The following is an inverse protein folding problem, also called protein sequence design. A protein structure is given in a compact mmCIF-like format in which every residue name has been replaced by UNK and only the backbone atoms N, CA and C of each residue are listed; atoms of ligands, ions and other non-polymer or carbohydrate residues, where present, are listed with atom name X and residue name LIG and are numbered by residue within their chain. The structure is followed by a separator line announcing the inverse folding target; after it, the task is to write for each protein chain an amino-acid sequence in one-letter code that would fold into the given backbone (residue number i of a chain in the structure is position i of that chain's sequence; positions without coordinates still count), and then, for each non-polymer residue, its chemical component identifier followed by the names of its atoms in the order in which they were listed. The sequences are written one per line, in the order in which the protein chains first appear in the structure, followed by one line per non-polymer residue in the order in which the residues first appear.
data_IF_955922993422
#
_entry.id   IF_955922993422
#
_cell.length_a   1.000
_cell.length_b   1.000
_cell.length_c   1.000
_cell.angle_alpha   90.00
_cell.angle_beta   90.00
_cell.angle_gamma   90.00
#
_symmetry.space_group_name_H-M   'P 1'
#
loop_
_entity.id
_entity.type
_entity.pdbx_description
1 polymer ?
#
# COMPACT_ATOMS: atom_id res chain seq x y z
N UNK A 1 22.37 35.06 50.21
CA UNK A 1 23.35 33.82 49.23
C UNK A 1 22.10 32.54 48.53
N UNK A 2 21.55 33.08 47.04
CA UNK A 2 20.56 33.06 46.65
C UNK A 2 21.11 32.11 45.72
N UNK A 3 20.82 31.14 45.68
CA UNK A 3 21.61 29.48 44.48
C UNK A 3 19.97 29.83 43.59
N UNK A 4 20.37 30.32 42.27
CA UNK A 4 19.71 30.00 41.06
C UNK A 4 20.10 28.63 40.28
N UNK A 5 19.33 27.95 40.25
CA UNK A 5 19.46 26.33 39.59
C UNK A 5 19.27 26.87 38.42
N UNK A 6 20.05 26.27 37.66
CA UNK A 6 19.87 26.04 35.68
C UNK A 6 19.18 25.20 35.72
N UNK A 7 17.94 25.68 35.10
CA UNK A 7 16.88 24.80 34.67
C UNK A 7 17.01 25.02 32.91
N UNK A 8 18.09 23.58 32.42
CA UNK A 8 18.20 23.59 31.34
C UNK A 8 17.12 23.34 30.67
N UNK A 9 16.51 24.26 29.49
CA UNK A 9 15.29 23.91 28.82
C UNK A 9 15.48 23.04 27.46
N UNK A 10 16.12 21.56 27.34
CA UNK A 10 15.60 20.87 26.86
C UNK A 10 14.50 20.39 25.89
N UNK A 11 13.56 21.65 24.82
CA UNK A 11 12.80 21.54 24.50
C UNK A 11 13.26 20.34 23.23
N UNK A 12 13.11 19.13 23.53
CA UNK A 12 13.65 18.03 21.82
C UNK A 12 12.00 18.25 21.14
N UNK A 13 13.01 19.05 19.92
CA UNK A 13 12.48 19.35 19.19
C UNK A 13 12.02 17.77 18.35
N UNK A 14 11.06 17.04 19.15
CA UNK A 14 10.20 16.20 18.32
C UNK A 14 9.40 16.65 17.06
N UNK A 15 10.29 16.73 15.90
CA UNK A 15 9.20 17.11 14.66
C UNK A 15 8.36 16.11 14.71
N UNK A 16 6.86 16.58 14.43
CA UNK A 16 6.33 15.46 14.34
C UNK A 16 6.35 14.67 13.62
N UNK A 17 7.24 13.50 13.08
CA UNK A 17 6.91 12.46 11.84
C UNK A 17 5.39 12.78 11.21
N UNK A 18 5.18 13.37 10.14
CA UNK A 18 3.66 13.62 9.81
C UNK A 18 3.36 12.17 9.53
N UNK A 19 2.25 12.04 10.05
CA UNK A 19 1.71 10.69 10.06
C UNK A 19 0.96 10.42 8.18
N UNK A 20 1.61 9.63 7.41
CA UNK A 20 1.10 9.32 6.35
C UNK A 20 -0.17 9.46 6.27
N UNK A 21 -0.67 8.40 6.87
CA UNK A 21 -2.42 8.29 7.22
C UNK A 21 -3.37 9.57 6.98
N UNK A 22 -2.38 10.61 7.79
CA UNK A 22 -3.53 12.05 7.73
C UNK A 22 -3.23 12.40 6.49
N UNK A 23 -2.42 12.46 5.75
CA UNK A 23 -2.24 12.57 4.26
C UNK A 23 -3.07 12.10 3.71
N UNK A 24 -3.48 10.79 3.51
CA UNK A 24 -4.39 9.88 2.87
C UNK A 24 -6.03 9.95 3.41
N UNK A 25 -6.20 10.67 4.89
CA UNK A 25 -7.70 10.66 5.24
C UNK A 25 -8.23 11.79 4.98
N UNK A 26 -7.20 13.63 4.19
CA UNK A 26 -7.75 14.33 3.56
C UNK A 26 -7.54 14.26 2.01
N UNK A 27 -7.16 13.04 1.25
CA UNK A 27 -6.76 13.24 0.19
C UNK A 27 -8.28 13.35 -0.85
N UNK A 28 -8.71 13.81 -1.30
CA UNK A 28 -10.09 14.11 -2.58
C UNK A 28 -9.54 12.60 -3.43
N UNK A 29 -8.47 12.27 -3.85
CA UNK A 29 -8.71 10.91 -4.31
C UNK A 29 -8.19 9.81 -3.80
N UNK A 30 -10.01 9.53 -3.56
CA UNK A 30 -9.87 8.01 -2.59
C UNK A 30 -9.48 6.90 -3.36
N UNK A 31 -8.68 6.60 -2.95
CA UNK A 31 -7.92 5.30 -3.66
C UNK A 31 -8.36 3.64 -2.96
N UNK A 32 -10.00 3.89 -2.10
CA UNK A 32 -10.18 3.06 -1.49
C UNK A 32 -11.60 2.87 -2.23
N UNK A 33 -11.88 3.58 -3.59
CA UNK A 33 -13.31 4.04 -4.33
C UNK A 33 -13.08 3.20 -5.55
N UNK A 34 -13.31 2.06 -6.54
CA UNK A 34 -13.45 1.32 -7.71
C UNK A 34 -11.74 0.67 -7.16
N UNK A 35 -11.30 0.46 -5.92
CA UNK A 35 -9.77 -0.17 -6.15
C UNK A 35 -10.29 -1.67 -5.57
N UNK A 36 -9.60 -2.60 -6.57
CA UNK A 36 -9.44 -4.21 -5.88
C UNK A 36 -8.15 -4.75 -5.88
N UNK A 37 -7.66 -3.90 -4.54
CA UNK A 37 -6.16 -4.51 -4.27
C UNK A 37 -6.15 -5.89 -4.11
N UNK A 38 -5.37 -6.92 -4.75
CA UNK A 38 -5.20 -8.60 -5.16
C UNK A 38 -4.14 -8.76 -3.37
N UNK A 39 -4.98 -9.37 -3.02
CA UNK A 39 -4.88 -10.66 -1.92
C UNK A 39 -4.07 -11.69 -1.91
N UNK A 40 -2.62 -11.94 -1.16
CA UNK A 40 -2.18 -13.06 -1.14
C UNK A 40 -3.23 -14.13 0.16
N UNK A 41 -2.91 -14.87 -0.36
CA UNK A 41 -4.01 -16.36 0.66
C UNK A 41 -3.47 -15.81 2.19
N UNK A 42 -2.49 -15.93 2.54
CA UNK A 42 -1.35 -15.06 3.58
C UNK A 42 -2.12 -13.91 4.42
N UNK A 43 -2.14 -12.74 3.22
CA UNK A 43 -2.90 -11.58 3.91
C UNK A 43 -4.10 -11.23 4.28
N UNK A 44 -4.89 -12.17 2.98
CA UNK A 44 -6.12 -12.80 3.80
C UNK A 44 -6.55 -13.31 4.90
N UNK A 45 -5.60 -14.46 5.44
CA UNK A 45 -5.65 -14.92 7.06
C UNK A 45 -5.23 -13.79 8.11
N UNK A 46 -4.36 -12.73 7.43
CA UNK A 46 -3.97 -11.33 8.31
C UNK A 46 -5.09 -11.03 8.77
N UNK A 47 -5.73 -10.35 7.89
CA UNK A 47 -6.66 -9.53 7.50
C UNK A 47 -7.85 -10.07 8.50
N UNK A 48 -8.33 -11.72 8.12
CA UNK A 48 -9.05 -12.15 8.95
C UNK A 48 -8.90 -12.07 9.95
N UNK A 49 -8.36 -12.75 11.00
CA UNK A 49 -7.04 -12.49 12.02
C UNK A 49 -7.54 -11.66 12.91
N UNK A 50 -6.97 -10.40 12.22
CA UNK A 50 -7.44 -8.86 13.00
C UNK A 50 -8.90 -8.36 13.10
N UNK A 51 -9.66 -8.97 11.81
CA UNK A 51 -11.03 -8.50 11.89
C UNK A 51 -11.72 -9.24 13.35
N UNK A 52 -11.37 -10.56 13.88
CA UNK A 52 -11.83 -11.33 14.69
C UNK A 52 -11.39 -10.96 15.78
N UNK A 53 -9.45 -10.50 16.41
CA UNK A 53 -9.04 -9.93 17.01
C UNK A 53 -10.24 -8.50 17.71
N UNK A 54 -10.08 -8.06 16.78
CA UNK A 54 -10.48 -6.44 16.97
C UNK A 54 -11.96 -6.43 17.13
N UNK A 55 -13.43 -7.81 17.18
CA UNK A 55 -14.15 -7.33 17.15
C UNK A 55 -15.17 -6.55 15.80
N UNK A 56 -14.54 -6.72 14.64
CA UNK A 56 -14.58 -5.66 13.81
C UNK A 56 -15.67 -6.68 13.00
N UNK A 57 -17.22 -6.78 12.88
CA UNK A 57 -18.15 -7.47 12.15
C UNK A 57 -18.09 -6.63 10.89
N UNK A 58 -17.70 -7.41 9.54
CA UNK A 58 -17.62 -6.99 8.18
C UNK A 58 -18.10 -8.77 7.66
N UNK A 59 -19.28 -8.27 6.87
CA UNK A 59 -20.23 -9.82 6.03
C UNK A 59 -19.27 -9.70 4.97
N UNK A 60 -19.04 -11.23 4.54
CA UNK A 60 -18.21 -11.42 3.56
C UNK A 60 -17.17 -10.84 2.73
N UNK A 61 -15.76 -10.18 3.37
CA UNK A 61 -15.28 -9.33 3.31
C UNK A 61 -14.35 -9.21 2.16
N UNK A 62 -14.24 -10.37 1.48
CA UNK A 62 -13.62 -10.92 0.38
C UNK A 62 -14.48 -11.69 -0.72
N UNK A 63 -14.11 -10.95 -1.82
CA UNK A 63 -14.84 -11.26 -3.25
C UNK A 63 -13.47 -12.31 -4.17
N UNK A 64 -14.05 -13.13 -5.00
CA UNK A 64 -13.04 -13.76 -5.84
C UNK A 64 -13.37 -13.94 -6.91
N UNK A 65 -12.73 -13.13 -7.55
CA UNK A 65 -12.73 -13.03 -9.18
C UNK A 65 -11.11 -13.77 -10.14
N UNK A 66 -10.68 -13.05 -11.16
CA UNK A 66 -9.47 -13.49 -11.33
C UNK A 66 -8.11 -13.64 -10.42
N UNK A 67 -8.69 -13.16 -9.84
CA UNK A 67 -7.47 -12.76 -7.93
C UNK A 67 -8.55 -12.61 -6.94
N UNK A 68 -8.71 -12.68 -5.77
CA UNK A 68 -8.83 -12.35 -4.62
C UNK A 68 -8.44 -10.76 -4.25
N UNK A 69 -9.78 -10.25 -3.84
CA UNK A 69 -9.39 -8.43 -3.34
C UNK A 69 -10.82 -8.67 -2.21
N UNK A 70 -10.74 -7.38 -1.14
CA UNK A 70 -11.53 -6.81 -0.40
C UNK A 70 -13.19 -6.24 -1.19
N UNK A 71 -13.80 -6.64 -0.49
CA UNK A 71 -15.51 -6.56 -1.51
C UNK A 71 -15.37 -4.97 -1.28
N UNK A 72 -16.37 -4.54 -2.64
CA UNK A 72 -16.69 -3.34 -3.05
C UNK A 72 -17.93 -3.25 -1.90
N UNK A 73 -18.61 -2.10 -1.68
CA UNK A 73 -20.32 -1.61 -1.52
C UNK A 73 -20.51 -1.11 -2.48
N UNK A 74 -22.12 -1.14 -2.79
CA UNK A 74 -22.87 -0.48 -3.85
C UNK A 74 -22.50 0.58 -4.49
N UNK A 75 -22.02 1.15 -3.44
CA UNK A 75 -21.06 2.54 -4.41
C UNK A 75 -19.71 2.51 -4.91
N UNK A 76 -19.14 1.64 -4.55
CA UNK A 76 -18.08 0.70 -4.87
C UNK A 76 -16.61 1.20 -4.20
N UNK A 77 -17.25 1.55 -3.10
CA UNK A 77 -15.69 1.60 -1.93
C UNK A 77 -15.69 0.16 -1.84
N UNK A 78 -14.21 0.58 -0.97
CA UNK A 78 -13.40 -0.74 -0.49
C UNK A 78 -14.58 -0.88 1.18
N UNK A 79 -14.89 -2.38 1.07
CA UNK A 79 -15.49 -2.42 2.71
C UNK A 79 -15.09 -2.27 3.61
N UNK A 80 -13.83 -1.99 3.87
CA UNK A 80 -12.67 -1.67 5.01
C UNK A 80 -12.98 -0.12 5.05
N UNK A 81 -13.34 0.88 4.55
CA UNK A 81 -13.23 2.12 4.10
C UNK A 81 -14.70 2.18 5.31
N UNK A 82 -14.38 3.01 6.47
CA UNK A 82 -15.33 3.99 7.18
C UNK A 82 -15.56 5.18 6.49
N UNK A 83 -16.15 5.50 6.27
CA UNK A 83 -16.61 6.52 5.43
C UNK A 83 -16.65 7.91 6.01
N UNK A 84 -17.44 7.58 7.57
CA UNK A 84 -17.30 9.10 8.22
C UNK A 84 -16.29 9.08 8.77
N UNK A 85 -15.88 8.64 9.32
CA UNK A 85 -14.30 8.84 9.66
C UNK A 85 -13.49 8.50 8.50
N UNK A 86 -13.39 8.91 7.15
CA UNK A 86 -12.50 8.66 6.08
C UNK A 86 -11.10 7.72 6.58
N UNK A 87 -11.46 6.90 7.10
CA UNK A 87 -10.34 5.83 7.55
C UNK A 87 -10.54 4.49 7.42
N UNK A 88 -9.52 3.89 7.12
CA UNK A 88 -8.78 2.00 6.71
C UNK A 88 -9.41 1.78 8.17
N UNK A 89 -10.50 0.22 7.73
CA UNK A 89 -10.68 -0.17 9.41
C UNK A 89 -9.45 -1.22 9.79
N UNK A 90 -8.61 -1.78 8.11
CA UNK A 90 -7.52 -2.35 8.94
C UNK A 90 -6.39 -2.00 8.45
N UNK A 91 -6.54 -0.54 8.73
CA UNK A 91 -4.71 -0.04 8.10
C UNK A 91 -3.58 -0.31 8.30
N UNK A 92 -3.49 -1.21 9.80
CA UNK A 92 -2.43 -1.98 10.23
C UNK A 92 -1.99 -3.26 9.44
N UNK A 93 -2.81 -3.76 8.81
CA UNK A 93 -3.07 -5.29 8.04
C UNK A 93 -3.30 -5.41 6.60
N UNK A 94 -3.75 -4.01 5.64
CA UNK A 94 -3.94 -3.54 4.76
C UNK A 94 -3.42 -4.47 3.59
N UNK A 95 -4.54 -4.15 2.62
CA UNK A 95 -3.82 -5.53 1.40
C UNK A 95 -1.96 -4.87 0.83
N UNK A 96 -1.26 -5.51 0.54
CA UNK A 96 0.40 -5.57 0.13
C UNK A 96 0.12 -4.10 -1.09
N UNK A 97 -0.34 -4.17 -2.04
CA UNK A 97 -0.32 -2.80 -2.91
C UNK A 97 -0.98 -1.60 -2.32
N UNK A 98 -2.27 -1.51 -1.38
CA UNK A 98 -2.21 -0.76 -0.04
C UNK A 98 -1.24 -0.61 0.59
N UNK A 99 -0.53 -1.36 0.83
CA UNK A 99 0.96 -0.63 1.97
C UNK A 99 1.77 -0.05 1.16
N UNK A 100 2.03 -0.90 0.20
CA UNK A 100 3.02 0.10 -1.30
C UNK A 100 2.71 1.52 -1.67
N UNK A 101 1.67 1.60 -1.82
CA UNK A 101 0.76 2.77 -2.83
C UNK A 101 1.40 4.25 -1.69
N UNK A 102 1.89 5.19 -2.37
CA UNK A 102 1.90 5.21 -3.71
C UNK A 102 2.80 4.65 -5.12
N UNK A 103 3.67 3.89 -4.43
CA UNK A 103 4.00 3.20 -5.04
C UNK A 103 3.84 1.65 -5.94
N UNK A 104 3.95 1.26 -7.29
CA UNK A 104 3.35 0.51 -8.37
C UNK A 104 4.64 -0.29 -8.77
N UNK A 105 4.29 -0.90 -9.31
CA UNK A 105 5.09 -2.09 -10.39
C UNK A 105 4.57 -2.51 -11.38
N UNK A 106 5.65 -3.49 -12.52
CA UNK A 106 4.84 -3.66 -13.40
C UNK A 106 6.39 -5.39 -13.79
N UNK A 107 5.60 -5.93 -14.56
CA UNK A 107 6.67 -6.94 -14.67
C UNK A 107 7.02 -7.39 -16.26
N UNK A 108 8.61 -6.58 -16.78
CA UNK A 108 8.69 -6.97 -17.89
C UNK A 108 9.18 -8.03 -18.37
N UNK A 109 8.19 -9.24 -18.60
CA UNK A 109 8.56 -10.58 -18.94
C UNK A 109 9.96 -11.19 -19.85
N UNK A 110 9.82 -9.71 -20.92
CA UNK A 110 11.43 -10.34 -21.91
C UNK A 110 12.44 -9.74 -21.42
N UNK A 111 12.53 -8.78 -20.72
CA UNK A 111 14.12 -8.23 -20.29
C UNK A 111 14.10 -9.72 -18.70
N UNK A 112 12.70 -9.63 -17.43
CA UNK A 112 12.70 -10.43 -16.48
C UNK A 112 13.20 -9.31 -15.49
N UNK A 113 12.92 -8.08 -15.52
CA UNK A 113 12.61 -7.40 -14.92
C UNK A 113 11.55 -6.60 -14.00
N UNK A 114 11.43 -6.34 -12.70
CA UNK A 114 10.22 -5.96 -11.60
C UNK A 114 10.60 -4.88 -11.61
N UNK A 115 9.84 -3.82 -12.75
CA UNK A 115 9.96 -2.30 -12.55
C UNK A 115 8.88 -1.39 -11.92
N UNK A 116 9.78 -0.51 -11.30
CA UNK A 116 9.09 0.22 -9.91
C UNK A 116 8.56 1.28 -10.60
N UNK A 117 7.20 1.90 -10.02
CA UNK A 117 6.73 3.62 -10.26
C UNK A 117 6.34 3.85 -9.47
N UNK A 118 5.99 5.36 -9.17
CA UNK A 118 5.73 6.36 -8.48
C UNK A 118 4.22 6.75 -8.93
N UNK A 119 3.47 6.81 -8.40
CA UNK A 119 2.30 7.88 -8.93
C UNK A 119 2.82 9.31 -8.40
N UNK A 120 1.88 10.19 -9.62
CA UNK A 120 2.42 11.63 -9.33
C UNK A 120 1.14 12.20 -8.39
N UNK A 121 1.63 13.45 -7.95
CA UNK A 121 1.27 14.00 -7.32
C UNK A 121 -0.46 14.30 -7.72
N UNK A 122 -0.88 14.42 -8.86
CA UNK A 122 -1.90 14.72 -9.52
C UNK A 122 -2.57 13.45 -9.28
N UNK A 123 -2.87 12.44 -8.40
CA UNK A 123 -3.37 11.13 -8.45
C UNK A 123 -3.11 11.00 -6.66
N UNK A 124 -2.02 11.02 -6.60
CA UNK A 124 -1.86 10.53 -5.16
C UNK A 124 -0.62 11.92 -4.49
N UNK A 125 -2.08 12.55 -3.16
CA UNK A 125 -1.51 13.01 -2.20
C UNK A 125 -0.02 12.95 -1.64
N UNK A 126 -0.05 11.81 -1.27
CA UNK A 126 1.16 10.98 -0.34
C UNK A 126 1.99 11.12 -1.37
N UNK A 127 2.04 11.11 -2.81
CA UNK A 127 3.58 10.64 -3.50
C UNK A 127 3.93 12.48 -3.09
N UNK A 128 3.49 13.67 -3.28
CA UNK A 128 3.73 14.73 -3.37
C UNK A 128 4.74 14.65 -1.84
N UNK A 129 4.16 14.76 -0.77
CA UNK A 129 4.36 14.58 0.32
C UNK A 129 5.91 13.73 0.82
N UNK A 130 6.04 12.58 0.33
CA UNK A 130 7.15 12.10 0.40
C UNK A 130 8.14 12.41 -0.61
N UNK A 131 7.77 12.88 -1.62
CA UNK A 131 9.11 13.65 -2.61
C UNK A 131 9.84 14.76 -1.77
N UNK A 132 9.08 15.19 -0.64
CA UNK A 132 9.63 16.29 0.33
C UNK A 132 10.47 15.72 1.43
N UNK A 133 10.22 14.66 1.63
CA UNK A 133 11.49 14.06 2.91
C UNK A 133 12.11 12.90 2.40
N UNK A 134 13.08 12.72 2.03
CA UNK A 134 13.94 11.42 1.50
C UNK A 134 14.18 10.69 2.30
N UNK A 135 14.11 10.11 3.77
CA UNK A 135 14.43 9.10 5.11
C UNK A 135 12.97 8.73 4.76
N UNK A 136 11.83 9.55 4.57
CA UNK A 136 10.84 8.74 5.08
C UNK A 136 10.26 8.21 3.45
N UNK A 137 10.52 8.69 2.26
CA UNK A 137 10.72 7.54 0.99
C UNK A 137 11.58 6.64 1.32
N UNK A 138 12.85 6.88 1.58
CA UNK A 138 13.04 5.75 1.35
C UNK A 138 12.84 4.52 2.23
N UNK A 139 12.06 4.83 3.56
CA UNK A 139 11.74 3.53 4.58
C UNK A 139 10.33 3.26 3.77
N UNK A 140 9.73 4.25 3.08
CA UNK A 140 8.06 3.63 2.39
C UNK A 140 8.75 2.72 1.06
N UNK A 141 9.77 3.23 0.16
CA UNK A 141 10.09 2.60 -0.57
C UNK A 141 10.78 1.23 -0.12
N UNK A 142 11.37 0.71 0.94
CA UNK A 142 11.54 -0.52 1.26
C UNK A 142 10.75 -1.25 1.90
N UNK A 143 9.57 -0.47 1.86
CA UNK A 143 8.74 -1.51 2.31
C UNK A 143 7.70 -1.85 1.45
N UNK A 144 7.29 -1.31 0.69
CA UNK A 144 6.69 -0.98 -0.55
C UNK A 144 7.19 -2.52 -1.33
N UNK A 145 8.36 -2.38 -1.57
CA UNK A 145 9.05 -3.28 -2.46
C UNK A 145 8.89 -4.50 -1.46
N UNK A 146 9.22 -4.65 -0.46
CA UNK A 146 9.14 -6.09 0.64
C UNK A 146 7.35 -6.19 -0.05
N UNK A 147 6.19 -5.43 0.04
CA UNK A 147 5.01 -5.98 0.31
C UNK A 147 4.93 -6.73 -1.17
N UNK A 148 5.58 -5.88 -2.52
CA UNK A 148 5.12 -5.79 -3.44
C UNK A 148 5.88 -7.42 -4.03
N UNK A 149 6.69 -7.69 -3.35
CA UNK A 149 7.83 -9.27 -4.10
C UNK A 149 7.03 -10.02 -2.95
N UNK A 150 6.81 -9.96 -2.18
CA UNK A 150 5.53 -10.97 -1.29
C UNK A 150 4.61 -11.32 -2.61
N UNK A 151 3.70 -9.93 -2.69
CA UNK A 151 2.69 -10.48 -3.84
C UNK A 151 3.10 -10.67 -4.68
N UNK A 152 3.84 -10.72 -5.62
CA UNK A 152 4.22 -11.36 -6.99
C UNK A 152 4.69 -12.93 -6.67
N UNK A 153 5.70 -13.43 -5.72
CA UNK A 153 6.08 -14.50 -5.22
C UNK A 153 4.57 -15.62 -4.77
N UNK A 154 3.14 -14.86 -4.37
CA UNK A 154 2.40 -15.84 -3.47
C UNK A 154 1.71 -15.53 -4.38
N UNK A 155 1.13 -14.85 -5.57
CA UNK A 155 -0.05 -14.99 -6.17
C UNK A 155 0.12 -16.34 -7.47
N UNK A 156 -0.87 -16.75 -8.09
CA UNK A 156 -0.60 -17.75 -8.96
C UNK A 156 -0.68 -17.13 -10.38
N UNK A 157 -0.13 -17.57 -11.44
CA UNK A 157 -0.23 -17.37 -12.56
C UNK A 157 -1.33 -16.62 -13.29
N UNK A 158 -2.47 -16.85 -12.86
CA UNK A 158 -3.98 -16.19 -13.27
C UNK A 158 -3.73 -15.25 -12.57
N UNK A 159 -3.85 -15.31 -11.43
CA UNK A 159 -3.80 -13.60 -10.82
C UNK A 159 -2.96 -12.35 -11.04
N UNK A 160 -1.58 -13.01 -11.16
CA UNK A 160 -0.66 -12.40 -11.48
C UNK A 160 -0.88 -11.82 -12.87
N UNK A 161 -0.73 -12.68 -14.14
CA UNK A 161 -1.59 -11.84 -15.04
C UNK A 161 -2.68 -10.76 -14.85
N UNK A 162 -3.49 -11.22 -14.34
CA UNK A 162 -4.68 -10.12 -14.36
C UNK A 162 -4.23 -8.89 -13.72
N UNK A 163 -3.56 -8.88 -12.99
CA UNK A 163 -2.59 -7.89 -12.20
C UNK A 163 -2.15 -6.91 -13.02
N UNK A 164 -1.41 -7.59 -13.83
CA UNK A 164 -0.60 -6.81 -14.89
C UNK A 164 -0.85 -6.09 -15.99
N UNK A 165 -2.50 -6.34 -16.21
CA UNK A 165 -3.07 -6.10 -17.17
C UNK A 165 -3.53 -4.48 -17.01
N UNK A 166 -3.59 -4.05 -15.95
CA UNK A 166 -4.67 -3.14 -15.56
C UNK A 166 -3.30 -1.73 -15.72
N UNK A 167 -3.72 -0.56 -16.76
CA UNK A 167 -3.24 0.15 -16.58
C UNK A 167 -3.37 0.95 -15.50
N UNK A 168 -2.20 1.91 -15.27
CA UNK A 168 -1.68 2.52 -14.06
C UNK A 168 -1.46 4.06 -14.71
N UNK A 169 -2.68 5.45 -14.58
CA UNK A 169 -1.65 6.13 -15.64
C UNK A 169 -1.25 6.94 -14.87
N UNK A 170 -0.27 8.17 -14.84
CA UNK A 170 0.42 9.09 -14.14
C UNK A 170 1.30 8.78 -13.11
N UNK A 171 2.06 7.58 -13.67
CA UNK A 171 3.24 7.44 -12.91
C UNK A 171 4.56 7.48 -13.33
N UNK A 172 5.86 7.53 -13.09
CA UNK A 172 6.98 7.68 -13.13
C UNK A 172 7.66 6.43 -12.66
N UNK A 173 9.07 6.06 -13.65
CA UNK A 173 9.92 5.11 -13.30
C UNK A 173 10.47 5.33 -12.36
N UNK A 174 11.24 4.54 -11.35
CA UNK A 174 11.96 4.82 -10.24
C UNK A 174 13.27 3.85 -10.65
N UNK A 175 12.79 2.96 -11.26
CA UNK A 175 14.42 1.59 -11.45
C UNK A 175 13.74 0.55 -11.48
N UNK A 176 13.99 -0.36 -11.47
CA UNK A 176 13.94 -1.88 -11.68
C UNK A 176 14.89 -2.52 -10.77
N UNK A 177 14.16 -3.73 -10.59
CA UNK A 177 15.31 -4.62 -9.66
C UNK A 177 15.25 -6.34 -10.62
N UNK A 178 15.64 -7.30 -10.49
CA UNK A 178 15.54 -8.49 -11.30
C UNK A 178 13.93 -9.21 -10.68
N UNK A 179 13.45 -9.75 -11.53
CA UNK A 179 12.54 -10.43 -10.97
C UNK A 179 12.96 -11.85 -10.87
N UNK A 180 12.73 -12.89 -9.63
CA UNK A 180 12.60 -13.89 -9.20
C UNK A 180 12.21 -15.36 -10.02
N UNK A 181 13.80 -16.08 -10.36
CA UNK A 181 12.88 -17.41 -11.74
C UNK A 181 11.64 -17.70 -11.51
N UNK A 182 11.58 -17.89 -10.13
CA UNK A 182 9.79 -18.64 -10.17
C UNK A 182 8.72 -18.04 -10.09
N UNK A 183 8.88 -16.55 -9.93
CA UNK A 183 8.08 -15.40 -11.29
C UNK A 183 7.51 -15.49 -12.13
N UNK A 184 8.84 -15.48 -12.72
CA UNK A 184 9.09 -15.51 -14.37
C UNK A 184 8.57 -16.66 -14.89
N UNK A 185 8.43 -17.89 -14.20
CA UNK A 185 8.15 -18.92 -15.06
C UNK A 185 6.42 -19.05 -14.80
N UNK A 186 5.72 -18.64 -13.46
CA UNK A 186 4.40 -18.09 -13.86
C UNK A 186 3.86 -17.55 -15.28
N UNK A 187 5.02 -16.44 -15.75
CA UNK A 187 4.18 -15.45 -16.37
C UNK A 187 4.31 -16.51 -17.81
N UNK A 188 5.63 -17.30 -18.12
CA UNK A 188 6.05 -17.76 -19.14
C UNK A 188 4.96 -19.20 -19.82
N UNK A 189 4.14 -19.09 -20.66
CA UNK A 189 3.71 -19.95 -21.12
C UNK A 189 4.47 -20.87 -22.05
#
# INVERSE_FOLDING_TARGET
MSAWTNMSLEAGNKRRQADFYDVCRICPNGCCIGARPPLTPRRRRVIGNFLQQNGIAVDTPFENGAYMFPRETDDGCCIFLNKNAKKCLIHSVKPETCVAGPITFDINAETGKLEWFLKTSKICSLAGFLYKDRESYSRHEKSAKREIRRLVQELDAEALRAILTMDEPNIVKMGEDDVAPEVLAKLKL
#
